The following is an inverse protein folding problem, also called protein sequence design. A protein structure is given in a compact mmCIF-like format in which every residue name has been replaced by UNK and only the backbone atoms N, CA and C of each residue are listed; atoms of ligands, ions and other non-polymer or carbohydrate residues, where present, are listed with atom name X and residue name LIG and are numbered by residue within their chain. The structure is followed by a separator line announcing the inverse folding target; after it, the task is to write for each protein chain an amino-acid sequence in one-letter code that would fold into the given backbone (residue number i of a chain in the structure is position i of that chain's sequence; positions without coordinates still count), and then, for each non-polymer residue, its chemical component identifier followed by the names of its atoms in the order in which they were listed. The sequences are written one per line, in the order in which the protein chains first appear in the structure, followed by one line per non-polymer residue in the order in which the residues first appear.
data_IF_848935925454
#
_entry.id   IF_848935925454
#
_cell.length_a   1.000
_cell.length_b   1.000
_cell.length_c   1.000
_cell.angle_alpha   90.00
_cell.angle_beta   90.00
_cell.angle_gamma   90.00
#
_symmetry.space_group_name_H-M   'P 1'
#
loop_
_entity.id
_entity.type
_entity.pdbx_description
1 polymer ?
#
# COMPACT_ATOMS: atom_id res chain seq x y z
N UNK A 1 4.53 -29.84 6.28
CA UNK A 1 3.99 -28.56 6.46
C UNK A 1 2.73 -28.85 6.19
N UNK A 2 1.79 -28.02 7.16
CA UNK A 2 0.30 -27.98 6.47
C UNK A 2 -0.08 -27.10 5.66
N UNK A 3 -1.04 -27.75 4.94
CA UNK A 3 -2.01 -26.71 3.63
C UNK A 3 -2.04 -25.41 3.95
N UNK A 4 -2.87 -25.17 5.18
CA UNK A 4 -2.70 -23.61 5.73
C UNK A 4 -1.81 -23.38 5.78
N UNK A 5 -0.16 -23.45 6.23
CA UNK A 5 0.72 -22.96 6.39
C UNK A 5 1.01 -22.47 5.04
N UNK A 6 1.09 -23.26 3.98
CA UNK A 6 1.50 -23.07 2.75
C UNK A 6 0.70 -21.63 2.06
N UNK A 7 -0.64 -21.63 2.38
CA UNK A 7 -1.29 -20.36 2.35
C UNK A 7 -1.23 -19.45 2.49
N UNK A 8 -0.88 -19.56 3.84
CA UNK A 8 -0.77 -18.49 4.29
C UNK A 8 1.21 -17.88 4.03
N UNK A 9 1.47 -18.55 4.07
CA UNK A 9 2.92 -17.94 3.25
C UNK A 9 2.69 -17.54 2.08
N UNK A 10 2.07 -18.27 1.03
CA UNK A 10 2.08 -17.49 -0.20
C UNK A 10 1.40 -16.01 -0.10
N UNK A 11 0.68 -16.09 0.70
CA UNK A 11 0.09 -14.70 0.94
C UNK A 11 0.87 -13.63 1.72
N UNK A 12 1.37 -13.98 2.88
CA UNK A 12 2.82 -13.12 2.89
C UNK A 12 3.62 -12.74 1.96
N UNK A 13 3.71 -14.08 1.40
CA UNK A 13 5.18 -13.54 0.18
C UNK A 13 4.63 -12.50 -0.97
N UNK A 14 3.30 -12.84 -1.60
CA UNK A 14 2.81 -11.69 -2.80
C UNK A 14 2.34 -10.50 -1.51
N UNK A 15 2.28 -10.54 -0.31
CA UNK A 15 2.03 -8.98 0.52
C UNK A 15 3.49 -8.73 0.32
N UNK A 16 4.42 -8.80 1.00
CA UNK A 16 5.92 -8.55 1.26
C UNK A 16 6.36 -8.14 -0.42
N UNK A 17 6.22 -9.15 -1.78
CA UNK A 17 6.39 -8.47 -2.99
C UNK A 17 5.87 -7.14 -3.11
N UNK A 18 4.40 -6.88 -2.62
CA UNK A 18 3.82 -5.97 -3.28
C UNK A 18 4.32 -4.99 -2.30
N UNK A 19 4.73 -4.82 -1.29
CA UNK A 19 5.11 -3.90 -0.29
C UNK A 19 6.63 -3.34 -0.75
N UNK A 20 7.15 -4.28 -1.28
CA UNK A 20 8.92 -4.31 -1.81
C UNK A 20 8.61 -2.91 -3.29
N UNK A 21 7.62 -3.71 -3.75
CA UNK A 21 7.37 -2.90 -4.96
C UNK A 21 6.74 -1.54 -5.03
N UNK A 22 6.07 -1.07 -3.55
CA UNK A 22 5.29 -0.03 -3.80
C UNK A 22 6.66 0.93 -2.67
N UNK A 23 7.56 0.18 -2.14
CA UNK A 23 8.77 0.78 -1.28
C UNK A 23 9.83 1.31 -2.77
N UNK A 24 10.21 0.16 -3.27
CA UNK A 24 11.31 0.53 -4.53
C UNK A 24 10.89 2.08 -5.50
N UNK A 25 9.20 1.94 -5.75
CA UNK A 25 8.55 2.73 -6.50
C UNK A 25 8.35 4.34 -6.03
N UNK A 26 8.19 4.32 -4.67
CA UNK A 26 8.52 5.45 -3.86
C UNK A 26 10.02 6.03 -3.88
N UNK A 27 11.26 5.24 -3.39
CA UNK A 27 12.07 5.61 -3.62
C UNK A 27 12.39 5.92 -5.39
N UNK A 28 12.41 5.66 -6.07
CA UNK A 28 12.79 5.98 -7.22
C UNK A 28 11.77 7.58 -7.90
N UNK A 29 10.66 7.49 -7.55
CA UNK A 29 9.53 8.87 -7.48
C UNK A 29 10.49 10.13 -6.62
N UNK A 30 10.87 9.85 -5.21
CA UNK A 30 11.66 10.33 -4.57
C UNK A 30 13.05 10.60 -4.98
N UNK A 31 13.65 10.44 -5.45
CA UNK A 31 14.61 10.07 -6.33
C UNK A 31 14.70 11.33 -7.80
N UNK A 32 13.79 11.39 -8.60
CA UNK A 32 13.13 11.60 -9.64
C UNK A 32 12.71 13.45 -8.96
N UNK A 33 12.12 13.61 -7.97
CA UNK A 33 12.15 14.74 -7.50
C UNK A 33 12.92 15.53 -6.66
N UNK A 34 14.24 14.71 -6.34
CA UNK A 34 15.30 15.40 -4.86
C UNK A 34 16.70 15.48 -6.19
N UNK A 35 16.95 14.89 -7.00
CA UNK A 35 18.16 14.70 -7.44
C UNK A 35 17.85 15.97 -8.86
N UNK A 36 19.17 16.69 -8.71
CA UNK A 36 18.83 17.79 -9.84
C UNK A 36 18.85 17.47 -11.02
N UNK A 37 19.99 16.30 -11.55
CA UNK A 37 19.82 15.54 -12.84
C UNK A 37 18.72 14.99 -13.05
N UNK A 38 17.80 14.60 -12.37
CA UNK A 38 16.44 13.83 -12.75
C UNK A 38 15.59 14.92 -12.50
N UNK A 39 15.53 16.56 -12.29
CA UNK A 39 14.62 17.25 -12.31
C UNK A 39 14.64 17.75 -13.72
N UNK A 40 13.46 18.79 -14.33
CA UNK A 40 13.05 19.50 -15.39
C UNK A 40 14.68 20.53 -15.37
N UNK A 41 14.74 21.12 -16.16
CA UNK A 41 15.49 22.36 -16.07
C UNK A 41 13.96 23.48 -16.55
N UNK A 42 14.40 24.14 -15.72
CA UNK A 42 12.80 25.31 -15.91
C UNK A 42 13.84 26.82 -16.01
N UNK A 43 13.66 27.52 -17.29
CA UNK A 43 14.35 28.57 -18.03
C UNK A 43 13.05 29.29 -18.42
N UNK A 44 12.94 30.54 -17.34
CA UNK A 44 11.97 31.56 -17.61
C UNK A 44 10.40 30.84 -16.99
N UNK A 45 10.49 29.98 -16.13
CA UNK A 45 9.17 29.80 -15.96
C UNK A 45 8.46 28.14 -16.83
N UNK A 46 9.03 27.99 -17.84
CA UNK A 46 9.08 26.97 -18.33
C UNK A 46 9.78 25.77 -18.63
N UNK A 47 9.65 24.33 -17.62
CA UNK A 47 10.23 23.52 -17.52
C UNK A 47 9.86 22.50 -18.82
N UNK A 48 10.98 22.19 -19.32
CA UNK A 48 11.09 21.46 -20.47
C UNK A 48 11.80 20.24 -19.51
N UNK A 49 11.55 18.43 -19.57
CA UNK A 49 11.82 17.56 -19.26
C UNK A 49 12.05 16.44 -20.73
N UNK A 50 13.31 16.43 -20.03
CA UNK A 50 13.10 15.34 -21.44
C UNK A 50 12.76 13.63 -21.41
N UNK A 51 12.84 13.24 -22.77
CA UNK A 51 12.05 11.96 -22.82
C UNK A 51 12.21 10.75 -22.00
N UNK A 52 13.92 10.64 -21.12
CA UNK A 52 14.72 9.77 -20.46
C UNK A 52 13.81 10.42 -19.03
N UNK A 53 14.04 11.55 -18.62
CA UNK A 53 13.05 11.89 -17.78
C UNK A 53 11.77 11.48 -17.01
N UNK A 54 11.03 12.02 -17.99
CA UNK A 54 9.49 11.78 -18.49
C UNK A 54 9.52 9.80 -17.86
N UNK A 55 10.38 9.18 -18.76
CA UNK A 55 10.22 7.84 -18.66
C UNK A 55 10.25 7.17 -17.47
N UNK A 56 11.60 7.62 -16.77
CA UNK A 56 11.93 7.05 -15.19
C UNK A 56 10.83 8.01 -14.37
N UNK A 57 9.95 9.06 -14.68
CA UNK A 57 8.55 8.91 -13.30
C UNK A 57 7.89 8.48 -13.57
N UNK A 58 7.50 8.49 -14.70
CA UNK A 58 6.10 7.57 -15.20
C UNK A 58 6.42 5.80 -14.55
N UNK A 59 7.75 5.11 -15.21
CA UNK A 59 8.00 4.09 -14.11
C UNK A 59 7.71 3.79 -12.60
N UNK A 60 8.25 4.99 -12.19
CA UNK A 60 8.20 4.88 -10.83
C UNK A 60 6.48 5.11 -10.46
N UNK A 61 6.04 5.96 -11.39
CA UNK A 61 4.32 5.63 -10.88
C UNK A 61 3.55 4.23 -11.09
N UNK A 62 4.38 3.45 -12.60
CA UNK A 62 3.83 2.29 -12.36
C UNK A 62 3.95 1.31 -11.49
N UNK A 63 5.41 1.33 -10.63
CA UNK A 63 5.48 0.33 -9.78
C UNK A 63 5.08 0.65 -8.94
N UNK A 64 4.71 2.08 -8.57
CA UNK A 64 3.93 2.65 -6.99
C UNK A 64 2.33 1.86 -7.20
N UNK A 65 1.75 2.21 -8.68
CA UNK A 65 0.63 1.63 -9.04
C UNK A 65 0.17 0.31 -9.08
N UNK A 66 1.39 -0.82 -9.19
CA UNK A 66 1.53 -1.98 -8.91
C UNK A 66 1.45 -2.70 -7.64
N UNK A 67 2.27 -2.28 -7.21
CA UNK A 67 2.28 -2.15 -5.17
C UNK A 67 0.76 -1.77 -4.66
N UNK A 68 0.53 -0.58 -4.71
CA UNK A 68 -0.59 -0.14 -4.30
C UNK A 68 -2.25 -0.71 -4.99
N UNK A 69 -1.82 -1.43 -5.84
CA UNK A 69 -3.40 -2.13 -6.46
C UNK A 69 -2.89 -3.80 -6.03
N UNK A 70 -2.12 -3.90 -6.44
CA UNK A 70 -1.92 -5.55 -4.95
C UNK A 70 -2.29 -5.59 -3.64
N UNK A 71 -1.87 -4.55 -2.95
CA UNK A 71 -2.12 -4.53 -1.55
C UNK A 71 -3.51 -4.07 -1.21
N UNK A 72 -3.98 -3.71 -1.66
CA UNK A 72 -5.22 -3.20 -1.21
C UNK A 72 -6.44 -4.58 -1.76
N UNK A 73 -6.78 -5.42 -2.38
CA UNK A 73 -7.23 -6.49 -2.53
C UNK A 73 -6.90 -7.56 -2.06
N UNK A 74 -5.76 -7.83 -1.77
CA UNK A 74 -4.60 -8.95 -0.67
C UNK A 74 -5.13 -8.98 1.12
N UNK A 75 -5.22 -7.55 1.48
CA UNK A 75 -5.36 -7.22 2.79
C UNK A 75 -7.38 -7.42 2.64
N UNK A 76 -7.83 -6.74 2.09
CA UNK A 76 -9.30 -6.99 2.22
C UNK A 76 -9.39 -8.11 2.21
N UNK A 77 -9.45 -9.36 1.42
CA UNK A 77 -9.71 -10.63 1.00
C UNK A 77 -8.98 -11.41 2.61
N UNK A 78 -7.84 -11.35 2.81
CA UNK A 78 -7.31 -11.75 4.41
C UNK A 78 -8.08 -11.48 5.03
N UNK A 79 -8.23 -10.15 5.51
CA UNK A 79 -9.01 -9.74 7.16
C UNK A 79 -10.37 -9.99 6.44
N UNK A 80 -11.51 -10.52 5.32
CA UNK A 80 -12.81 -11.30 5.57
C UNK A 80 -12.16 -12.59 6.01
N UNK A 81 -11.37 -13.28 5.43
CA UNK A 81 -11.11 -14.27 6.00
C UNK A 81 -10.38 -14.80 7.28
N UNK A 82 -10.46 -13.93 8.05
CA UNK A 82 -10.40 -14.07 9.92
C UNK A 82 -11.87 -14.19 10.14
N UNK A 83 -13.01 -13.70 9.65
CA UNK A 83 -14.37 -14.04 10.18
C UNK A 83 -15.12 -15.51 9.61
N UNK A 84 -15.65 -16.39 11.18
CA UNK A 84 -16.97 -17.25 10.41
C UNK A 84 -18.08 -16.75 9.49
N UNK A 85 -18.42 -16.96 8.32
CA UNK A 85 -19.52 -16.64 7.93
C UNK A 85 -21.14 -17.34 8.53
N UNK A 86 -20.94 -19.05 8.65
CA UNK A 86 -21.65 -19.46 9.71
C UNK A 86 -21.62 -18.88 11.24
N UNK A 87 -21.23 -18.37 11.49
CA UNK A 87 -21.49 -17.85 13.24
C UNK A 87 -22.35 -16.68 12.87
N UNK A 88 -23.10 -16.17 13.59
CA UNK A 88 -24.13 -14.81 13.44
C UNK A 88 -23.36 -13.81 13.71
N UNK A 89 -22.65 -14.32 15.00
CA UNK A 89 -21.63 -13.21 16.14
C UNK A 89 -20.65 -12.63 14.97
N UNK A 90 -19.75 -13.53 14.71
CA UNK A 90 -18.61 -13.46 13.93
C UNK A 90 -19.29 -12.78 12.33
N UNK A 91 -20.31 -12.95 12.17
CA UNK A 91 -20.71 -11.91 10.70
C UNK A 91 -20.63 -10.58 10.90
N UNK A 92 -20.97 -10.31 12.16
CA UNK A 92 -21.34 -8.98 12.52
C UNK A 92 -20.48 -8.00 12.45
N UNK A 93 -18.94 -9.23 13.15
CA UNK A 93 -17.90 -8.28 13.61
C UNK A 93 -17.08 -8.20 12.16
N UNK A 94 -17.35 -8.64 11.06
CA UNK A 94 -16.72 -9.18 9.99
C UNK A 94 -17.43 -7.49 8.87
N UNK A 95 -18.56 -7.26 9.23
CA UNK A 95 -19.18 -6.45 9.03
C UNK A 95 -18.79 -4.77 9.35
N UNK A 96 -18.74 -5.07 11.03
CA UNK A 96 -18.41 -4.02 11.78
C UNK A 96 -16.44 -3.67 11.20
N UNK A 97 -16.22 -4.46 10.87
CA UNK A 97 -14.67 -4.64 10.50
C UNK A 97 -14.54 -3.58 9.28
N UNK A 98 -15.25 -4.21 7.97
CA UNK A 98 -15.59 -3.20 7.01
C UNK A 98 -15.86 -1.95 7.05
N UNK A 99 -16.64 -1.58 8.33
CA UNK A 99 -16.95 -0.43 8.30
C UNK A 99 -16.09 0.88 8.78
N UNK A 100 -15.05 0.09 9.87
CA UNK A 100 -14.35 0.50 10.59
C UNK A 100 -12.83 0.79 9.36
N UNK A 101 -12.84 -0.24 8.34
CA UNK A 101 -11.96 0.10 6.87
C UNK A 101 -12.40 1.12 5.99
N UNK A 102 -13.19 1.10 6.39
CA UNK A 102 -14.42 2.62 5.42
C UNK A 102 -13.48 3.35 5.67
N UNK A 103 -14.46 3.75 7.25
CA UNK A 103 -14.16 4.95 7.21
C UNK A 103 -12.74 5.31 7.87
N UNK A 104 -11.96 4.88 8.27
CA UNK A 104 -10.30 4.84 8.44
C UNK A 104 -9.77 5.28 6.81
N UNK A 105 -10.14 4.62 5.93
CA UNK A 105 -9.85 4.74 4.62
C UNK A 105 -9.98 6.30 3.85
N UNK A 106 -11.29 7.18 4.58
CA UNK A 106 -11.74 8.11 4.42
C UNK A 106 -11.11 8.97 5.02
N UNK A 107 -10.78 9.13 6.25
CA UNK A 107 -10.03 9.51 7.12
C UNK A 107 -8.52 10.15 6.64
N UNK A 108 -8.30 8.62 6.23
CA UNK A 108 -6.88 8.93 5.67
C UNK A 108 -6.56 9.58 4.66
N UNK A 109 -7.47 9.46 3.35
CA UNK A 109 -7.94 10.46 2.29
C UNK A 109 -7.70 11.99 2.65
N UNK A 110 -8.65 11.98 3.90
CA UNK A 110 -8.63 13.45 4.12
C UNK A 110 -7.40 14.05 4.54
N UNK A 111 -6.32 13.59 5.74
CA UNK A 111 -4.83 13.68 6.24
C UNK A 111 -4.40 13.78 4.87
N UNK A 112 -4.32 12.98 4.44
CA UNK A 112 -3.52 13.36 2.97
C UNK A 112 -3.88 14.43 1.99
N UNK A 113 -5.37 14.74 1.96
CA UNK A 113 -5.31 16.04 0.62
C UNK A 113 -5.29 17.25 1.72
N UNK A 114 -5.28 17.27 3.46
CA UNK A 114 -5.21 18.69 3.40
C UNK A 114 -3.76 18.81 4.20
N UNK A 115 -3.24 17.87 5.08
CA UNK A 115 -2.08 17.35 6.04
C UNK A 115 -0.71 17.03 4.75
N UNK A 116 -0.87 15.99 4.11
CA UNK A 116 0.16 15.66 3.28
C UNK A 116 0.43 16.67 2.05
N UNK A 117 -0.24 16.91 1.51
CA UNK A 117 -0.29 18.19 0.28
C UNK A 117 0.10 19.30 0.61
N UNK A 118 0.30 20.13 1.98
CA UNK A 118 0.93 21.14 2.52
C UNK A 118 1.69 20.89 2.76
N UNK A 119 2.42 19.64 3.39
CA UNK A 119 3.81 19.01 3.49
C UNK A 119 4.73 19.02 2.16
N UNK A 120 4.16 18.49 0.95
CA UNK A 120 4.53 18.76 -0.05
C UNK A 120 4.92 20.14 -0.92
N UNK A 121 3.94 20.83 -0.83
CA UNK A 121 4.29 22.30 -0.95
C UNK A 121 4.59 23.19 -0.67
N UNK A 122 4.88 23.05 0.53
CA UNK A 122 5.70 23.91 1.94
C UNK A 122 6.82 23.66 2.43
N UNK A 123 7.48 22.27 2.36
CA UNK A 123 8.15 21.46 2.95
C UNK A 123 8.95 20.99 2.28
N UNK A 124 8.22 20.62 0.81
CA UNK A 124 9.06 19.63 0.33
C UNK A 124 8.88 18.52 -0.16
N UNK A 125 8.54 18.15 -1.71
CA UNK A 125 8.23 16.37 -1.99
C UNK A 125 8.94 15.40 -1.28
N UNK A 126 10.35 15.55 -0.65
CA UNK A 126 10.89 14.72 -0.25
C UNK A 126 10.16 13.91 1.12
N UNK A 127 9.97 15.32 1.79
CA UNK A 127 9.26 14.50 3.41
C UNK A 127 7.77 14.06 2.78
N UNK A 128 7.30 14.95 2.09
CA UNK A 128 6.18 14.69 1.54
C UNK A 128 5.76 13.57 1.02
N UNK A 129 6.94 12.99 0.39
CA UNK A 129 6.85 10.87 -0.02
C UNK A 129 7.86 10.29 1.17
N UNK A 130 8.60 10.76 2.23
CA UNK A 130 9.04 10.35 3.33
C UNK A 130 7.81 9.60 4.20
N UNK A 131 6.99 10.43 4.44
CA UNK A 131 5.92 10.01 5.14
C UNK A 131 4.76 8.93 5.15
N UNK A 132 4.43 9.04 3.88
CA UNK A 132 3.64 7.65 3.57
C UNK A 132 4.89 6.24 3.81
N UNK A 133 6.09 6.39 3.11
CA UNK A 133 7.01 5.70 3.15
C UNK A 133 6.90 4.55 4.26
N UNK A 134 7.31 5.96 5.39
CA UNK A 134 7.65 5.19 6.17
C UNK A 134 6.31 4.35 7.47
N UNK A 135 5.24 5.57 7.19
CA UNK A 135 3.53 4.48 7.14
C UNK A 135 3.59 3.03 6.56
N UNK A 136 4.01 3.04 5.52
CA UNK A 136 4.17 1.63 4.74
C UNK A 136 4.92 0.41 5.95
N UNK A 137 6.16 1.46 6.47
CA UNK A 137 7.06 0.32 6.86
C UNK A 137 6.61 -0.33 8.20
N UNK A 138 5.83 0.67 8.97
CA UNK A 138 5.07 0.43 9.95
C UNK A 138 4.28 -0.70 10.01
N UNK A 139 3.17 -0.20 8.63
CA UNK A 139 2.01 -0.95 8.49
C UNK A 139 2.60 -2.61 8.58
N UNK A 140 3.88 -2.95 7.60
CA UNK A 140 4.20 -4.12 7.12
C UNK A 140 4.36 -4.84 8.50
N UNK A 141 5.56 -4.09 9.26
CA UNK A 141 5.66 -4.42 10.98
C UNK A 141 4.18 -4.98 12.03
N UNK A 142 3.71 -4.55 12.16
CA UNK A 142 2.68 -4.27 12.97
C UNK A 142 1.86 -5.63 11.64
N UNK A 143 1.78 -6.23 10.46
CA UNK A 143 1.20 -6.93 9.89
C UNK A 143 2.01 -8.15 10.43
N UNK A 144 3.47 -8.33 10.33
CA UNK A 144 4.39 -9.33 10.72
C UNK A 144 4.03 -9.80 12.21
N UNK A 145 4.56 -8.66 13.26
CA UNK A 145 3.65 -9.32 14.39
C UNK A 145 2.35 -9.87 14.72
N UNK A 146 1.43 -9.43 13.68
CA UNK A 146 0.32 -9.97 14.00
C UNK A 146 0.12 -11.36 13.77
N UNK A 147 1.20 -11.76 12.87
CA UNK A 147 1.03 -13.54 12.34
C UNK A 147 0.68 -14.51 12.63
N UNK A 148 1.07 -14.56 14.14
CA UNK A 148 0.82 -15.91 15.00
C UNK A 148 -0.84 -15.87 15.25
N UNK A 149 -1.25 -14.71 15.40
CA UNK A 149 -2.53 -14.24 15.42
C UNK A 149 -3.57 -14.62 14.52
N UNK A 150 -3.52 -14.53 13.13
CA UNK A 150 -4.50 -14.82 12.03
C UNK A 150 -4.92 -16.30 12.08
N UNK A 151 -6.31 -16.63 11.90
CA UNK A 151 -6.89 -18.12 11.48
C UNK A 151 -6.49 -18.10 9.95
N UNK A 152 -6.03 -19.39 9.97
CA UNK A 152 -5.90 -20.30 8.77
C UNK A 152 -6.94 -20.84 8.60
N UNK A 153 -7.70 -20.27 7.50
CA UNK A 153 -8.78 -20.73 6.44
C UNK A 153 -8.70 -21.94 5.64
N UNK A 154 -8.89 -23.12 5.29
CA UNK A 154 -8.82 -23.77 4.23
C UNK A 154 -9.88 -22.96 3.69
N UNK A 155 -10.09 -22.72 2.09
CA UNK A 155 -11.62 -23.45 1.38
C UNK A 155 -12.26 -24.36 1.27
N UNK A 156 -13.40 -24.39 2.26
CA UNK A 156 -13.93 -24.86 2.15
C UNK A 156 -14.66 -25.39 0.53
N UNK A 157 -14.39 -25.71 -0.02
CA UNK A 157 -15.15 -26.57 -1.64
C UNK A 157 -16.37 -26.95 -0.99
N UNK A 158 -17.39 -26.39 -0.85
CA UNK A 158 -18.68 -27.04 -0.39
C UNK A 158 -19.10 -27.80 -1.39
N UNK A 159 -19.26 -28.86 -1.83
CA UNK A 159 -20.08 -30.14 -3.09
C UNK A 159 -21.57 -28.83 -2.75
N UNK A 160 -21.76 -28.30 -3.96
CA UNK A 160 -23.12 -27.50 -4.40
C UNK A 160 -24.35 -28.51 -3.85
#
# INVERSE_FOLDING_TARGET
MNENEKILRSFLMAQIMFYLASFNGMVLLTMSVSIKFWKPTCTNGVCKASSSQTAFFYSALYIIAVGAGGTKPNISTFGADQFDDINPHEKKLKVSFFNWWTFSSFIGGLVATLGLVYIQENLGWGLGYGVPTVGLIVSLFIFYIGVPTYRHKVRKTEPR
#
